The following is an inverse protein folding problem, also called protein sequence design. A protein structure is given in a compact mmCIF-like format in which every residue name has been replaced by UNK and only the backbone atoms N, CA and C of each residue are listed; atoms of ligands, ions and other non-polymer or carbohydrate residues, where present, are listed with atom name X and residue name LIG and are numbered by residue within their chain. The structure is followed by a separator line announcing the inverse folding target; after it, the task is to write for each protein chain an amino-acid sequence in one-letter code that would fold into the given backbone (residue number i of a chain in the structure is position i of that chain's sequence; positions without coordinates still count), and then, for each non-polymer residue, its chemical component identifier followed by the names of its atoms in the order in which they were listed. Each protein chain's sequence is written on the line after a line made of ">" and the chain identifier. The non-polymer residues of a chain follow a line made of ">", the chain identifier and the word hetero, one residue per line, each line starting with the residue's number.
data_IF_679621944807
#
_entry.id   IF_679621944807
#
_cell.length_a   1.000
_cell.length_b   1.000
_cell.length_c   1.000
_cell.angle_alpha   90.00
_cell.angle_beta   90.00
_cell.angle_gamma   90.00
#
_symmetry.space_group_name_H-M   'P 1'
#
loop_
_entity.id
_entity.type
_entity.pdbx_description
1 polymer ?
#
# COMPACT_ATOMS: atom_id res chain seq x y z
N UNK A 1 -26.38 63.18 13.60
CA UNK A 1 -27.26 61.92 13.42
C UNK A 1 -26.23 60.87 12.91
N UNK A 2 -25.74 61.23 12.05
CA UNK A 2 -24.57 59.99 11.24
C UNK A 2 -23.45 59.62 12.14
N UNK A 3 -22.91 60.06 12.89
CA UNK A 3 -21.63 59.91 14.16
C UNK A 3 -22.28 58.83 15.19
N UNK A 4 -23.21 58.55 15.35
CA UNK A 4 -23.67 58.10 16.33
C UNK A 4 -23.90 56.42 15.40
N UNK A 5 -24.42 56.50 14.28
CA UNK A 5 -24.92 55.27 13.14
C UNK A 5 -23.16 54.50 13.25
N UNK A 6 -22.64 55.39 12.71
CA UNK A 6 -21.18 55.02 12.33
C UNK A 6 -20.47 54.51 13.46
N UNK A 7 -20.50 54.75 14.92
CA UNK A 7 -20.32 54.03 16.37
C UNK A 7 -20.77 52.65 16.83
N UNK A 8 -22.30 53.02 15.76
CA UNK A 8 -23.31 51.42 16.25
C UNK A 8 -22.39 50.38 15.29
N UNK A 9 -22.18 50.73 14.04
CA UNK A 9 -21.45 49.82 13.18
C UNK A 9 -20.35 49.15 13.46
N UNK A 10 -19.53 50.42 13.93
CA UNK A 10 -18.30 49.56 14.51
C UNK A 10 -18.83 48.37 15.69
N UNK A 11 -18.84 49.19 16.35
CA UNK A 11 -19.42 47.91 17.83
C UNK A 11 -20.35 47.14 16.99
N UNK A 12 -21.01 46.65 16.25
CA UNK A 12 -21.71 45.53 16.26
C UNK A 12 -20.42 44.71 15.07
N UNK A 13 -19.40 45.36 14.86
CA UNK A 13 -18.45 44.59 13.36
C UNK A 13 -17.64 43.55 14.49
N UNK A 14 -17.24 44.23 15.39
CA UNK A 14 -16.68 44.16 16.97
C UNK A 14 -16.84 42.76 17.33
N UNK A 15 -18.29 42.81 18.06
CA UNK A 15 -19.00 42.13 18.33
C UNK A 15 -18.96 40.35 17.41
N UNK A 16 -19.36 40.94 16.21
CA UNK A 16 -19.32 39.63 15.30
C UNK A 16 -17.99 39.15 15.04
N UNK A 17 -16.66 39.70 14.95
CA UNK A 17 -15.46 39.26 15.45
C UNK A 17 -15.56 38.55 16.28
N UNK A 18 -15.41 38.84 17.14
CA UNK A 18 -15.46 38.45 18.72
C UNK A 18 -15.89 37.02 19.03
N UNK A 19 -17.52 36.61 18.21
CA UNK A 19 -18.28 35.98 17.90
C UNK A 19 -17.70 34.67 17.38
N UNK A 20 -16.91 35.19 15.87
CA UNK A 20 -16.36 34.03 15.31
C UNK A 20 -15.39 33.53 15.85
N UNK A 21 -14.74 34.00 16.71
CA UNK A 21 -13.07 33.88 17.36
C UNK A 21 -14.05 32.61 18.29
N UNK A 22 -14.66 33.03 18.99
CA UNK A 22 -15.19 32.21 20.28
C UNK A 22 -15.38 30.56 19.39
N UNK A 23 -16.24 30.93 17.96
CA UNK A 23 -16.49 29.39 17.64
C UNK A 23 -15.20 28.79 17.11
N UNK A 24 -14.26 29.41 16.23
CA UNK A 24 -13.19 28.52 16.12
C UNK A 24 -12.84 27.89 17.17
N UNK A 25 -12.37 28.74 18.01
CA UNK A 25 -11.63 28.59 19.47
C UNK A 25 -12.55 27.24 20.12
N UNK A 26 -13.82 26.84 19.65
CA UNK A 26 -14.63 25.91 20.30
C UNK A 26 -14.25 24.58 19.44
N UNK A 27 -14.32 25.46 18.05
CA UNK A 27 -14.25 24.06 17.07
C UNK A 27 -13.19 23.39 17.34
N UNK A 28 -11.91 23.95 17.13
CA UNK A 28 -10.93 23.61 17.50
C UNK A 28 -10.37 23.02 18.82
N UNK A 29 -10.82 23.33 19.84
CA UNK A 29 -10.55 22.75 21.13
C UNK A 29 -11.34 21.66 21.54
N UNK A 30 -12.84 21.11 20.74
CA UNK A 30 -13.07 20.28 21.10
C UNK A 30 -13.03 18.91 19.93
N UNK A 31 -11.97 18.94 18.98
CA UNK A 31 -11.19 18.18 17.87
C UNK A 31 -10.45 16.80 19.12
N UNK A 32 -10.59 16.43 19.92
CA UNK A 32 -10.18 15.60 20.41
C UNK A 32 -9.19 14.68 19.28
N UNK A 33 -7.84 15.25 19.42
CA UNK A 33 -6.50 14.16 18.78
C UNK A 33 -7.33 12.69 18.63
N UNK A 34 -7.96 12.33 17.69
CA UNK A 34 -8.09 10.82 17.57
C UNK A 34 -6.94 10.18 18.18
N UNK A 35 -6.80 9.55 19.22
CA UNK A 35 -5.60 8.96 19.61
C UNK A 35 -5.54 7.67 18.81
N UNK A 36 -4.91 7.54 18.25
CA UNK A 36 -5.21 6.16 17.42
C UNK A 36 -4.39 5.23 18.50
N UNK A 37 -5.08 4.24 18.81
CA UNK A 37 -4.63 3.09 19.63
C UNK A 37 -4.23 2.45 18.92
N UNK A 38 -2.11 2.38 17.65
CA UNK A 38 -2.13 1.50 17.45
C UNK A 38 -2.08 -0.46 18.19
N UNK A 39 -2.83 -1.06 18.08
CA UNK A 39 -2.42 -2.34 18.68
C UNK A 39 -1.05 -2.87 18.39
N UNK A 40 -0.77 -2.71 19.72
CA UNK A 40 1.24 -3.42 19.86
C UNK A 40 0.69 -4.55 20.23
N UNK A 41 -0.01 -5.29 20.18
CA UNK A 41 -0.23 -6.93 20.24
C UNK A 41 0.71 -7.64 19.32
N UNK A 42 1.72 -8.04 19.86
CA UNK A 42 2.56 -8.80 18.71
C UNK A 42 2.03 -9.83 17.81
N UNK A 43 1.76 -9.46 16.69
CA UNK A 43 1.07 -10.22 15.54
C UNK A 43 1.93 -11.42 15.15
N UNK A 44 2.93 -11.52 15.11
CA UNK A 44 4.07 -12.30 14.90
C UNK A 44 4.26 -14.22 15.77
N UNK A 45 3.45 -14.38 15.77
CA UNK A 45 4.15 -15.99 16.42
C UNK A 45 5.35 -16.46 15.29
N UNK A 46 6.56 -15.97 16.66
CA UNK A 46 7.79 -17.28 15.76
C UNK A 46 7.90 -17.85 14.90
N UNK A 47 6.92 -18.35 13.89
CA UNK A 47 7.24 -19.68 13.30
C UNK A 47 7.97 -19.16 11.75
N UNK A 48 9.20 -18.79 11.50
CA UNK A 48 9.46 -18.56 10.63
C UNK A 48 9.75 -20.03 9.51
N UNK A 49 8.46 -20.20 9.25
CA UNK A 49 8.93 -20.83 7.53
C UNK A 49 9.74 -20.65 6.58
N UNK A 50 10.29 -22.22 6.88
CA UNK A 50 11.40 -22.24 5.61
C UNK A 50 10.23 -22.65 4.70
N UNK A 51 11.06 -21.66 3.31
CA UNK A 51 10.53 -22.36 2.18
C UNK A 51 11.31 -23.34 1.69
N UNK A 52 10.21 -24.90 1.09
CA UNK A 52 10.51 -25.81 0.78
C UNK A 52 10.88 -25.48 -1.04
N UNK A 53 11.05 -24.31 -1.57
CA UNK A 53 11.20 -23.97 -3.23
C UNK A 53 12.21 -24.24 -3.66
N UNK A 54 12.04 -24.68 -4.28
CA UNK A 54 13.81 -25.12 -5.57
C UNK A 54 12.99 -25.07 -7.15
N UNK A 55 14.13 -24.81 -7.60
CA UNK A 55 13.94 -24.13 -9.55
C UNK A 55 15.54 -24.53 -9.82
N UNK A 56 15.32 -24.61 -11.04
CA UNK A 56 16.47 -24.31 -11.84
C UNK A 56 18.19 -23.57 -11.45
N UNK A 57 17.32 -22.06 -10.76
CA UNK A 57 18.25 -21.07 -10.49
C UNK A 57 18.40 -21.02 -8.99
N UNK A 58 17.14 -21.12 -8.29
CA UNK A 58 16.74 -20.63 -7.14
C UNK A 58 17.26 -22.05 -5.83
N UNK A 59 17.17 -22.13 -4.87
CA UNK A 59 17.43 -22.90 -3.52
C UNK A 59 16.72 -22.35 -2.51
N UNK A 60 15.82 -22.32 -2.34
CA UNK A 60 15.16 -21.10 -1.35
C UNK A 60 14.88 -21.95 -0.33
N UNK A 61 15.04 -23.64 -0.13
CA UNK A 61 15.13 -24.13 1.84
C UNK A 61 16.61 -23.78 2.14
N UNK A 62 17.83 -23.48 1.82
CA UNK A 62 18.88 -22.55 2.07
C UNK A 62 18.83 -20.85 2.27
N UNK A 63 17.72 -20.55 2.09
CA UNK A 63 17.65 -18.98 2.80
C UNK A 63 17.02 -19.01 4.24
N UNK A 64 18.37 -18.85 4.46
CA UNK A 64 17.58 -18.60 6.15
C UNK A 64 17.82 -17.55 6.98
N UNK A 65 16.78 -16.32 7.18
CA UNK A 65 16.35 -15.03 7.82
C UNK A 65 17.09 -15.48 9.13
N UNK A 66 17.46 -16.16 9.48
CA UNK A 66 18.51 -16.68 10.75
C UNK A 66 20.03 -16.07 10.20
N UNK A 67 20.82 -15.28 10.92
CA UNK A 67 22.55 -14.97 11.12
C UNK A 67 22.71 -13.81 10.32
N UNK A 68 23.80 -14.15 9.51
CA UNK A 68 24.06 -12.91 8.51
C UNK A 68 23.44 -11.89 7.63
N UNK A 69 22.23 -13.35 7.60
CA UNK A 69 21.42 -13.11 6.07
C UNK A 69 20.33 -12.19 6.82
N UNK A 70 20.19 -11.81 8.16
CA UNK A 70 19.33 -11.02 8.78
C UNK A 70 20.02 -9.45 8.68
N UNK A 71 21.03 -9.20 9.06
CA UNK A 71 21.64 -8.43 9.35
C UNK A 71 21.21 -6.66 8.08
N UNK A 72 20.95 -7.50 6.82
CA UNK A 72 20.11 -6.07 6.37
C UNK A 72 18.84 -5.83 6.54
N UNK A 73 18.13 -6.65 6.39
CA UNK A 73 16.95 -6.51 6.96
C UNK A 73 16.36 -5.56 8.66
N UNK A 74 16.48 -4.08 8.47
CA UNK A 74 16.13 -3.55 9.37
C UNK A 74 15.07 -3.86 9.81
N UNK A 75 13.71 -4.84 9.36
CA UNK A 75 12.60 -4.92 9.99
C UNK A 75 12.30 -6.21 9.98
N UNK A 76 11.36 -6.61 11.03
CA UNK A 76 10.86 -7.70 10.98
C UNK A 76 10.47 -8.70 10.12
N UNK A 77 10.71 -10.20 9.92
CA UNK A 77 10.12 -11.16 8.73
C UNK A 77 8.49 -10.58 8.53
N UNK A 78 8.11 -10.47 7.28
CA UNK A 78 6.78 -10.21 6.63
C UNK A 78 5.81 -10.92 7.26
N UNK A 79 4.49 -10.02 7.49
CA UNK A 79 3.50 -10.01 7.89
C UNK A 79 2.15 -9.84 7.06
N UNK A 80 0.70 -10.16 7.68
CA UNK A 80 -0.39 -10.08 7.06
C UNK A 80 -0.64 -8.43 6.20
N UNK A 81 0.13 -7.45 6.98
CA UNK A 81 -0.15 -6.04 6.96
C UNK A 81 1.06 -5.62 5.96
N UNK A 82 2.47 -6.53 5.77
CA UNK A 82 2.90 -6.17 4.57
C UNK A 82 1.99 -6.30 2.52
N UNK A 83 2.24 -5.09 2.53
CA UNK A 83 1.57 -5.01 0.71
C UNK A 83 2.47 -4.73 -0.10
N UNK A 84 2.63 -5.80 -0.83
CA UNK A 84 3.12 -5.52 -2.16
C UNK A 84 1.91 -5.52 -3.14
N UNK A 85 2.11 -4.20 -4.24
CA UNK A 85 1.40 -3.97 -5.10
C UNK A 85 2.02 -4.10 -6.24
N UNK A 86 1.62 -4.73 -7.50
CA UNK A 86 2.56 -4.55 -8.95
C UNK A 86 1.18 -3.81 -9.67
N UNK A 87 1.71 -3.46 -10.71
CA UNK A 87 1.20 -2.16 -11.47
C UNK A 87 1.37 -3.00 -12.70
N UNK A 88 0.51 -3.25 -13.97
CA UNK A 88 0.69 -4.10 -15.17
C UNK A 88 -0.05 -3.90 -16.30
N UNK A 89 0.37 -3.15 -16.99
CA UNK A 89 -0.30 -3.08 -18.67
C UNK A 89 0.67 -4.07 -19.50
N UNK A 90 -0.30 -4.75 -20.61
CA UNK A 90 -0.05 -5.68 -21.56
C UNK A 90 -0.36 -4.96 -22.76
N UNK A 91 0.43 -4.50 -23.89
CA UNK A 91 0.19 -3.54 -24.97
C UNK A 91 -0.54 -4.70 -25.86
N UNK A 92 -0.04 -6.38 -25.91
CA UNK A 92 -0.72 -7.15 -26.72
C UNK A 92 -0.22 -8.81 -25.95
N UNK A 93 -0.89 -9.50 -26.36
CA UNK A 93 -0.87 -11.39 -26.58
C UNK A 93 0.99 -11.48 -26.18
N UNK A 94 1.65 -11.22 -27.33
CA UNK A 94 2.80 -11.00 -27.01
C UNK A 94 3.71 -10.65 -26.16
N UNK A 95 3.57 -9.61 -25.76
CA UNK A 95 4.52 -8.78 -24.74
C UNK A 95 4.44 -9.75 -23.50
N UNK A 96 3.10 -10.02 -23.18
CA UNK A 96 3.03 -10.97 -22.27
C UNK A 96 3.73 -12.57 -22.19
N UNK A 97 3.79 -13.27 -23.10
CA UNK A 97 4.44 -14.30 -23.80
C UNK A 97 5.89 -14.12 -23.09
N UNK A 98 6.32 -13.30 -23.81
CA UNK A 98 7.75 -12.71 -23.61
C UNK A 98 8.86 -12.99 -22.35
N UNK A 99 7.66 -11.89 -21.93
CA UNK A 99 7.58 -11.77 -20.17
C UNK A 99 7.22 -12.80 -19.01
N UNK A 100 6.48 -13.83 -19.58
CA UNK A 100 5.56 -14.88 -18.21
C UNK A 100 6.53 -15.37 -17.60
N UNK A 101 7.80 -16.34 -18.47
CA UNK A 101 8.29 -17.32 -17.68
C UNK A 101 9.51 -16.49 -16.55
N UNK A 102 9.55 -15.44 -16.60
CA UNK A 102 10.56 -14.23 -15.93
C UNK A 102 9.17 -13.77 -14.97
N UNK A 103 8.11 -13.75 -15.25
CA UNK A 103 7.76 -13.25 -14.46
C UNK A 103 6.78 -14.74 -13.37
N UNK A 104 6.39 -15.11 -13.49
CA UNK A 104 6.08 -16.12 -12.70
C UNK A 104 7.15 -17.09 -11.73
N UNK A 105 8.78 -16.75 -12.61
CA UNK A 105 9.67 -17.16 -11.22
C UNK A 105 9.78 -15.89 -10.38
N UNK A 106 9.48 -14.61 -10.45
CA UNK A 106 9.37 -13.90 -9.90
C UNK A 106 8.41 -13.60 -9.04
N UNK A 107 7.21 -13.79 -9.11
CA UNK A 107 6.03 -14.22 -8.42
C UNK A 107 5.95 -15.57 -8.02
N UNK A 108 6.65 -16.45 -8.09
CA UNK A 108 7.41 -17.41 -7.09
C UNK A 108 8.40 -17.70 -5.87
N UNK A 109 9.09 -16.25 -6.67
CA UNK A 109 10.07 -16.08 -5.43
C UNK A 109 9.60 -15.37 -4.35
N UNK A 110 8.86 -14.08 -4.60
CA UNK A 110 8.22 -13.64 -3.76
C UNK A 110 7.36 -14.47 -2.54
N UNK A 111 6.34 -15.04 -3.48
CA UNK A 111 5.60 -16.33 -2.70
C UNK A 111 6.25 -17.08 -1.48
N UNK A 112 7.53 -17.59 -1.65
CA UNK A 112 8.51 -18.11 -0.86
C UNK A 112 9.41 -17.30 0.15
N UNK A 113 9.77 -16.18 -0.94
CA UNK A 113 10.61 -15.08 0.36
C UNK A 113 9.91 -14.34 1.30
N UNK A 114 8.57 -13.89 0.65
CA UNK A 114 7.52 -12.50 1.72
C UNK A 114 6.24 -13.62 2.10
N UNK A 115 5.64 -14.80 2.10
CA UNK A 115 5.13 -15.62 2.34
C UNK A 115 3.76 -15.08 2.89
N UNK A 116 3.81 -14.01 3.62
CA UNK A 116 2.68 -13.59 4.25
C UNK A 116 2.24 -12.37 4.08
N UNK A 117 2.84 -11.41 2.98
CA UNK A 117 2.80 -10.39 2.74
C UNK A 117 1.53 -10.47 1.93
N UNK A 118 0.49 -9.47 1.44
CA UNK A 118 -0.70 -9.48 0.71
C UNK A 118 0.13 -9.05 -0.44
N UNK A 119 -0.33 -10.04 -1.72
CA UNK A 119 -0.29 -9.11 -3.21
C UNK A 119 -0.89 -9.23 -3.48
N UNK A 120 -1.23 -8.20 -4.47
CA UNK A 120 -2.07 -7.31 -5.57
C UNK A 120 -1.34 -6.84 -6.47
N UNK A 121 -2.08 -7.85 -8.18
CA UNK A 121 -1.90 -7.07 -9.19
C UNK A 121 -2.65 -5.99 -9.47
N UNK A 122 -2.60 -5.26 -9.69
CA UNK A 122 -3.36 -3.72 -10.64
C UNK A 122 -3.29 -4.14 -12.05
N UNK A 123 -4.55 -5.08 -12.86
CA UNK A 123 -4.27 -5.10 -14.61
C UNK A 123 -4.68 -3.65 -14.43
N UNK A 124 -3.98 -3.17 -15.52
CA UNK A 124 -4.62 -1.86 -16.39
C UNK A 124 -5.04 -2.79 -17.68
N UNK A 125 -6.00 -2.81 -18.02
CA UNK A 125 -6.68 -3.02 -19.25
C UNK A 125 -7.11 -4.79 -19.47
N UNK A 126 -7.36 -4.92 -20.69
CA UNK A 126 -7.53 -6.33 -20.25
C UNK A 126 -6.70 -7.53 -20.10
N UNK A 127 -6.94 -8.68 -19.72
CA UNK A 127 -5.85 -9.78 -19.20
C UNK A 127 -5.28 -10.49 -20.66
N UNK A 128 -4.02 -10.93 -20.37
CA UNK A 128 -3.52 -11.21 -21.68
C UNK A 128 -3.51 -12.84 -22.34
N UNK A 129 -4.41 -13.07 -21.05
CA UNK A 129 -5.05 -15.20 -21.86
C UNK A 129 -5.93 -14.95 -20.48
N UNK A 130 -7.29 -15.80 -20.82
CA UNK A 130 -8.03 -16.47 -20.03
C UNK A 130 -8.35 -16.75 -18.63
N UNK A 131 -6.72 -17.42 -18.67
CA UNK A 131 -6.88 -18.04 -17.02
C UNK A 131 -6.08 -16.98 -16.72
N UNK A 132 -5.90 -15.83 -17.08
CA UNK A 132 -4.75 -14.92 -16.31
C UNK A 132 -4.74 -14.96 -14.71
N UNK A 133 -5.76 -14.17 -14.21
CA UNK A 133 -6.33 -14.09 -12.65
C UNK A 133 -5.98 -15.56 -11.78
N UNK A 134 -6.19 -16.68 -12.26
CA UNK A 134 -6.19 -17.89 -12.04
C UNK A 134 -4.54 -18.31 -11.85
N UNK A 135 -3.92 -17.91 -12.98
CA UNK A 135 -2.31 -18.22 -12.82
C UNK A 135 -1.45 -17.10 -11.60
N UNK A 136 -2.15 -16.10 -12.04
CA UNK A 136 -1.56 -15.27 -10.96
C UNK A 136 -2.04 -15.61 -9.23
N UNK A 137 -3.23 -16.16 -9.06
CA UNK A 137 -3.86 -16.49 -7.48
C UNK A 137 -2.96 -17.87 -7.60
N UNK A 138 -2.47 -18.61 -8.18
CA UNK A 138 -2.03 -19.74 -8.10
C UNK A 138 -0.66 -19.80 -7.37
N UNK A 139 0.03 -17.94 -7.92
CA UNK A 139 1.75 -17.51 -7.14
C UNK A 139 1.03 -16.61 -5.95
N UNK A 140 0.03 -16.88 -5.57
CA UNK A 140 -0.52 -15.82 -4.48
C UNK A 140 -0.50 -14.79 -4.42
N UNK A 141 -1.16 -14.09 -5.66
CA UNK A 141 -1.27 -12.49 -6.07
C UNK A 141 -2.57 -12.57 -6.33
N UNK A 142 -3.44 -11.76 -5.91
CA UNK A 142 -4.69 -11.44 -6.32
C UNK A 142 -4.97 -10.65 -7.12
N UNK A 143 -5.45 -10.42 -8.49
CA UNK A 143 -5.55 -9.38 -9.37
C UNK A 143 -6.94 -9.00 -9.28
N UNK A 144 -6.68 -7.45 -9.38
CA UNK A 144 -7.86 -6.26 -9.47
C UNK A 144 -7.69 -5.44 -10.91
N UNK A 145 -8.63 -5.63 -11.77
CA UNK A 145 -8.99 -4.94 -12.75
C UNK A 145 -9.42 -4.02 -12.61
N UNK A 146 -8.47 -2.71 -13.36
CA UNK A 146 -8.37 -1.44 -12.85
C UNK A 146 -8.82 -0.71 -14.53
N UNK A 147 -10.50 0.14 -14.38
CA UNK A 147 -10.78 0.53 -15.45
C UNK A 147 -9.77 1.91 -15.32
N UNK A 148 -9.05 2.23 -16.83
CA UNK A 148 -8.45 3.07 -17.21
C UNK A 148 -8.63 3.96 -18.16
N UNK A 149 -9.35 5.25 -17.89
CA UNK A 149 -9.87 6.23 -19.01
C UNK A 149 -8.89 6.24 -19.84
N UNK A 150 -7.99 6.72 -19.52
CA UNK A 150 -6.19 7.31 -20.24
C UNK A 150 -5.01 6.69 -20.01
N UNK A 151 -4.29 5.55 -20.76
CA UNK A 151 -3.37 4.97 -20.15
C UNK A 151 -2.36 5.71 -20.42
N UNK A 152 -1.76 7.14 -20.30
CA UNK A 152 -1.48 8.10 -20.50
C UNK A 152 0.31 8.17 -19.83
N UNK A 153 0.26 7.12 -19.37
CA UNK A 153 1.72 7.03 -18.58
C UNK A 153 1.95 5.84 -18.21
N UNK A 154 2.80 5.17 -18.77
CA UNK A 154 3.18 3.93 -18.55
C UNK A 154 4.51 3.83 -17.22
N UNK A 155 3.87 4.01 -15.97
CA UNK A 155 4.93 3.54 -14.66
C UNK A 155 4.28 2.59 -14.39
N UNK A 156 5.24 1.42 -14.30
CA UNK A 156 5.21 0.40 -13.38
C UNK A 156 5.73 1.60 -12.18
N UNK A 157 4.96 1.82 -11.23
CA UNK A 157 4.79 2.15 -9.83
C UNK A 157 5.12 1.21 -8.73
N UNK A 158 6.68 0.73 -8.57
CA UNK A 158 6.68 0.09 -7.63
C UNK A 158 6.38 0.75 -6.10
N UNK A 159 5.25 0.11 -5.42
CA UNK A 159 5.19 1.13 -4.25
C UNK A 159 5.94 0.43 -3.15
N UNK A 160 6.72 0.32 -2.54
CA UNK A 160 7.19 -0.74 -1.96
C UNK A 160 6.85 0.46 -0.91
N UNK A 161 5.79 0.09 -0.02
CA UNK A 161 5.54 0.32 1.25
C UNK A 161 5.96 0.41 2.69
N UNK A 162 7.03 0.24 3.26
CA UNK A 162 7.53 0.18 4.75
C UNK A 162 6.68 1.00 4.99
N UNK A 163 6.11 0.46 5.90
CA UNK A 163 5.82 1.13 7.30
C UNK A 163 6.47 1.25 8.55
N UNK A 164 7.38 1.68 8.86
CA UNK A 164 7.91 2.57 9.92
C UNK A 164 7.58 3.75 10.49
N UNK A 165 7.77 3.89 12.05
CA UNK A 165 7.75 3.06 13.04
C UNK A 165 6.53 2.92 13.71
#
# INVERSE_FOLDING_TARGET
>A
MTRTLTNLCIFISICFYILIMLIVIYVVGNKQPALIKLNTAPIITNQRVKSKYEDKLFKLYNFNYSEECAVPFKYKPNNQRDLLIYGVYFSNKGSWLNQRQMTLQTLSLNQNGIPNAKKILLLCGEPPEVNFASLMKSKGVEVITVKVDSLYNGAVLRYSVYCRP
#
